data_IF_830959086742
#
_entry.id   IF_830959086742
#
_cell.length_a   1.000
_cell.length_b   1.000
_cell.length_c   1.000
_cell.angle_alpha   90.00
_cell.angle_beta   90.00
_cell.angle_gamma   90.00
#
_symmetry.space_group_name_H-M   'P 1'
#
loop_
_entity.id
_entity.type
_entity.pdbx_description
1 polymer ?
#
# COMPACT_ATOMS: atom_id res chain seq x y z
N UNK A 1 1.32 -17.92 7.55
CA UNK A 1 2.68 -16.44 7.78
C UNK A 1 3.05 -16.16 6.50
N UNK A 2 2.69 -15.76 5.50
CA UNK A 2 3.29 -15.00 4.39
C UNK A 2 3.58 -13.75 4.70
N UNK A 3 5.10 -13.64 4.94
CA UNK A 3 6.00 -12.87 5.03
C UNK A 3 5.80 -11.96 3.67
N UNK A 4 5.96 -10.17 3.21
CA UNK A 4 6.47 -10.06 2.06
C UNK A 4 7.85 -10.37 1.71
N UNK A 5 7.90 -10.67 0.45
CA UNK A 5 9.51 -11.18 0.16
C UNK A 5 9.96 -9.83 0.06
N UNK A 6 11.33 -10.19 0.41
CA UNK A 6 12.57 -8.43 0.34
C UNK A 6 13.00 -8.35 -0.98
N UNK A 7 13.22 -7.14 -1.52
CA UNK A 7 14.27 -6.93 -2.76
C UNK A 7 15.36 -8.03 -2.92
N UNK A 8 15.80 -7.82 -1.76
CA UNK A 8 17.28 -8.84 -1.60
C UNK A 8 17.10 -10.37 -2.28
N UNK A 9 15.83 -11.09 -2.24
CA UNK A 9 15.36 -12.04 -2.02
C UNK A 9 15.10 -12.53 -3.61
N UNK A 10 14.14 -11.52 -3.95
CA UNK A 10 13.99 -11.32 -5.74
C UNK A 10 15.16 -11.39 -6.62
N UNK A 11 16.44 -10.93 -6.20
CA UNK A 11 17.72 -10.69 -6.72
C UNK A 11 18.26 -11.61 -6.85
N UNK A 12 18.31 -12.57 -5.63
CA UNK A 12 18.68 -14.59 -5.49
C UNK A 12 17.98 -14.91 -6.21
N UNK A 13 16.58 -14.63 -6.49
CA UNK A 13 15.63 -16.02 -7.12
C UNK A 13 16.19 -15.66 -8.81
N UNK A 14 16.17 -14.83 -9.13
CA UNK A 14 17.11 -13.99 -10.35
C UNK A 14 17.89 -14.97 -10.98
N UNK A 15 19.40 -14.62 -9.83
CA UNK A 15 20.59 -15.09 -10.10
C UNK A 15 20.22 -16.86 -10.40
N UNK A 16 19.45 -17.12 -9.10
CA UNK A 16 19.57 -18.64 -9.21
C UNK A 16 19.18 -19.31 -10.84
N UNK A 17 18.14 -18.66 -11.32
CA UNK A 17 17.45 -19.07 -12.39
C UNK A 17 18.32 -18.94 -13.67
N UNK A 18 18.92 -17.83 -13.76
CA UNK A 18 20.18 -17.34 -14.51
C UNK A 18 21.11 -18.28 -14.51
N UNK A 19 21.90 -18.69 -13.48
CA UNK A 19 22.92 -19.69 -13.35
C UNK A 19 22.49 -21.22 -13.54
N UNK A 20 21.19 -21.46 -13.71
CA UNK A 20 20.58 -22.84 -13.81
C UNK A 20 20.60 -22.47 -15.35
N UNK A 21 19.91 -22.07 -16.11
CA UNK A 21 19.59 -21.55 -17.62
C UNK A 21 19.04 -22.96 -18.12
N UNK A 22 17.58 -22.98 -17.77
CA UNK A 22 16.53 -24.11 -18.22
C UNK A 22 17.51 -25.39 -17.60
N UNK A 23 17.92 -25.94 -17.33
CA UNK A 23 18.77 -26.99 -16.71
C UNK A 23 20.16 -27.27 -17.84
N UNK A 24 20.79 -26.20 -18.89
CA UNK A 24 21.92 -26.06 -18.95
C UNK A 24 23.30 -25.35 -18.68
N UNK A 25 22.75 -24.81 -17.43
CA UNK A 25 23.88 -24.04 -17.04
C UNK A 25 24.75 -25.15 -15.50
N UNK A 26 24.34 -24.43 -14.53
CA UNK A 26 25.01 -25.47 -13.20
C UNK A 26 23.73 -26.03 -12.51
N UNK A 27 24.18 -27.12 -12.13
CA UNK A 27 23.86 -28.09 -11.24
C UNK A 27 23.48 -27.28 -9.92
N UNK A 28 22.49 -27.84 -9.64
CA UNK A 28 21.60 -27.32 -7.93
C UNK A 28 22.96 -27.13 -6.74
N UNK A 29 23.76 -28.02 -6.95
CA UNK A 29 24.95 -28.39 -6.20
C UNK A 29 25.71 -27.63 -6.05
N UNK A 30 26.30 -26.65 -7.65
CA UNK A 30 26.87 -25.62 -7.86
C UNK A 30 26.39 -24.39 -7.66
N UNK A 31 24.99 -24.10 -7.68
CA UNK A 31 24.49 -22.79 -7.52
C UNK A 31 24.67 -22.87 -6.06
N UNK A 32 24.01 -24.22 -5.29
CA UNK A 32 24.22 -24.21 -3.77
C UNK A 32 25.38 -23.43 -3.13
N UNK A 33 26.32 -23.71 -3.75
CA UNK A 33 27.91 -23.40 -3.22
C UNK A 33 28.30 -22.13 -3.27
N UNK A 34 27.96 -21.86 -4.61
CA UNK A 34 28.43 -20.34 -4.70
C UNK A 34 27.67 -19.29 -4.36
N UNK A 35 26.18 -19.47 -4.39
CA UNK A 35 25.57 -18.52 -3.38
C UNK A 35 25.54 -18.79 -1.90
N UNK A 36 26.28 -20.29 -1.37
CA UNK A 36 25.87 -20.33 0.01
C UNK A 36 24.52 -20.98 0.66
N UNK A 37 23.65 -21.05 -0.18
CA UNK A 37 22.41 -21.02 0.12
C UNK A 37 22.29 -22.78 0.41
N UNK A 38 20.92 -22.51 0.92
CA UNK A 38 20.37 -24.31 0.86
C UNK A 38 20.50 -25.16 -0.35
N UNK A 39 20.30 -25.78 -0.49
CA UNK A 39 19.96 -27.04 -1.53
C UNK A 39 18.26 -26.81 -1.89
N UNK A 40 17.76 -26.96 -0.77
CA UNK A 40 16.03 -26.58 -0.53
C UNK A 40 15.54 -25.30 -1.25
N UNK A 41 16.84 -24.15 -0.51
CA UNK A 41 15.89 -22.85 -1.31
C UNK A 41 16.36 -22.95 -2.58
N UNK A 42 17.17 -23.80 -3.34
CA UNK A 42 17.39 -23.57 -4.75
C UNK A 42 16.61 -24.32 -5.34
N UNK A 43 16.12 -25.33 -5.31
CA UNK A 43 14.74 -26.30 -5.38
C UNK A 43 13.41 -25.29 -5.45
N UNK A 44 13.40 -24.89 -4.22
CA UNK A 44 12.09 -24.18 -4.33
C UNK A 44 11.71 -23.08 -4.96
N UNK A 45 13.04 -22.38 -5.08
CA UNK A 45 13.13 -21.19 -5.97
C UNK A 45 13.01 -21.17 -7.59
N UNK A 46 13.80 -22.60 -7.84
CA UNK A 46 13.61 -22.47 -9.50
C UNK A 46 12.15 -23.55 -9.96
N UNK A 47 11.58 -24.04 -8.92
CA UNK A 47 9.82 -24.12 -9.51
C UNK A 47 9.27 -23.45 -8.82
N UNK A 48 9.25 -22.48 -8.47
CA UNK A 48 8.43 -21.17 -8.69
C UNK A 48 8.56 -20.46 -10.22
N UNK A 49 7.54 -20.22 -10.43
CA UNK A 49 7.30 -19.46 -11.72
C UNK A 49 7.52 -17.85 -11.39
N UNK A 50 8.26 -17.13 -12.92
CA UNK A 50 8.67 -15.44 -12.57
C UNK A 50 7.50 -14.55 -12.24
N UNK A 51 6.48 -15.40 -12.89
CA UNK A 51 5.00 -14.10 -12.89
C UNK A 51 4.02 -14.66 -11.55
N UNK A 52 4.05 -15.60 -10.86
CA UNK A 52 3.44 -15.97 -9.37
C UNK A 52 4.71 -15.06 -8.19
N UNK A 53 6.12 -14.79 -8.75
CA UNK A 53 6.73 -13.94 -8.11
C UNK A 53 6.55 -12.08 -8.14
N UNK A 54 6.25 -12.06 -9.38
CA UNK A 54 5.76 -10.25 -9.72
C UNK A 54 4.68 -10.14 -8.96
N UNK A 55 3.76 -11.15 -9.00
CA UNK A 55 2.44 -10.68 -8.60
C UNK A 55 2.20 -10.30 -6.78
N UNK A 56 3.39 -10.91 -6.17
CA UNK A 56 3.94 -11.02 -4.77
C UNK A 56 4.93 -9.79 -4.73
N UNK A 57 5.61 -9.25 -5.29
CA UNK A 57 6.36 -8.06 -5.38
C UNK A 57 5.00 -6.92 -5.57
N UNK A 58 4.54 -6.94 -6.56
CA UNK A 58 2.87 -5.78 -7.03
C UNK A 58 2.59 -5.04 -5.92
N UNK A 59 2.49 -6.29 -5.11
CA UNK A 59 1.52 -5.67 -3.54
C UNK A 59 1.92 -5.92 -2.35
N UNK A 60 3.04 -5.97 -1.70
CA UNK A 60 3.15 -6.18 -0.35
C UNK A 60 2.20 -6.05 0.48
N UNK A 61 0.97 -5.31 0.08
CA UNK A 61 0.43 -5.08 0.82
C UNK A 61 -0.88 -6.16 1.31
N UNK A 62 -0.62 -6.94 2.51
CA UNK A 62 -2.01 -7.91 2.43
C UNK A 62 -3.08 -7.10 2.79
N UNK A 63 -4.55 -7.73 2.36
CA UNK A 63 -5.55 -7.43 2.55
C UNK A 63 -5.98 -6.82 3.62
N UNK A 64 -6.21 -5.62 4.01
CA UNK A 64 -6.44 -5.35 5.37
C UNK A 64 -8.74 -5.21 5.72
N UNK A 65 -8.76 -5.84 6.88
CA UNK A 65 -10.15 -6.07 7.42
C UNK A 65 -11.10 -4.65 6.48
N UNK A 66 -10.34 -3.72 6.73
CA UNK A 66 -11.05 -2.49 6.33
C UNK A 66 -11.33 -2.30 4.75
N UNK A 67 -10.71 -2.91 3.79
CA UNK A 67 -10.34 -2.83 2.14
C UNK A 67 -11.92 -3.42 1.66
N UNK A 68 -13.09 -4.21 2.48
CA UNK A 68 -14.40 -4.24 2.01
C UNK A 68 -14.96 -2.95 2.18
N UNK A 69 -14.44 -2.12 2.78
CA UNK A 69 -15.61 -1.12 3.21
C UNK A 69 -15.01 0.48 2.46
N UNK A 70 -13.35 -0.26 1.76
CA UNK A 70 -12.90 1.09 1.14
C UNK A 70 -13.77 2.55 0.34
N UNK A 71 -14.69 1.42 -0.57
CA UNK A 71 -15.11 2.58 -1.50
C UNK A 71 -16.65 3.37 -0.26
N UNK A 72 -17.30 3.18 0.70
CA UNK A 72 -17.69 3.67 1.70
C UNK A 72 -17.04 4.47 2.24
N UNK A 73 -16.33 4.49 2.89
CA UNK A 73 -15.27 5.41 2.92
C UNK A 73 -14.55 6.28 2.42
N UNK A 74 -14.03 5.99 1.12
CA UNK A 74 -13.51 7.25 0.11
C UNK A 74 -14.55 7.84 -0.06
N UNK A 75 -16.23 7.51 -0.88
CA UNK A 75 -17.10 8.35 -0.78
C UNK A 75 -17.75 9.27 0.27
N UNK A 76 -17.97 8.61 1.70
CA UNK A 76 -17.54 9.92 3.06
C UNK A 76 -16.70 10.37 2.88
N UNK A 77 -15.00 10.50 2.65
CA UNK A 77 -14.09 11.46 2.51
C UNK A 77 -14.42 12.37 1.33
N UNK A 78 -15.01 11.98 0.56
CA UNK A 78 -15.21 12.35 -1.02
C UNK A 78 -16.10 13.91 -0.50
N UNK A 79 -17.13 13.42 0.45
CA UNK A 79 -18.84 13.72 0.45
C UNK A 79 -18.24 14.76 1.63
N UNK A 80 -17.21 14.82 3.18
CA UNK A 80 -16.96 15.40 4.20
C UNK A 80 -15.51 14.85 3.98
N UNK A 81 -14.87 16.10 3.29
CA UNK A 81 -13.20 16.12 3.91
C UNK A 81 -12.81 16.37 5.48
N UNK A 82 -13.44 17.14 5.87
CA UNK A 82 -12.54 17.14 6.84
C UNK A 82 -13.20 16.49 8.57
N UNK A 83 -13.97 15.35 7.52
CA UNK A 83 -14.87 14.58 8.62
C UNK A 83 -13.46 13.84 9.14
N UNK A 84 -13.69 13.42 10.74
CA UNK A 84 -12.42 13.43 12.06
C UNK A 84 -12.95 11.46 11.91
N UNK A 85 -11.69 10.68 11.93
CA UNK A 85 -11.41 9.54 11.96
C UNK A 85 -12.57 9.05 13.03
N UNK A 86 -12.70 9.31 14.43
CA UNK A 86 -13.99 8.86 15.09
C UNK A 86 -15.59 9.11 14.47
N UNK A 87 -15.59 10.19 13.65
CA UNK A 87 -16.78 10.22 13.03
C UNK A 87 -17.17 9.04 11.97
N UNK A 88 -15.76 9.27 11.49
CA UNK A 88 -16.24 7.95 9.99
C UNK A 88 -16.07 6.39 11.25
N UNK A 89 -15.54 6.43 12.41
CA UNK A 89 -15.67 4.72 12.91
C UNK A 89 -17.40 4.95 13.42
N UNK A 90 -17.84 5.37 13.87
CA UNK A 90 -19.80 5.93 14.31
C UNK A 90 -20.57 5.33 12.88
N UNK A 91 -19.95 5.87 12.01
CA UNK A 91 -20.78 5.70 10.48
C UNK A 91 -20.59 4.57 10.14
N UNK A 92 -19.31 3.78 10.08
CA UNK A 92 -19.08 2.18 9.67
C UNK A 92 -19.43 1.67 10.38
N UNK A 93 -19.94 2.05 12.07
CA UNK A 93 -20.80 0.92 12.95
C UNK A 93 -21.57 0.97 13.10
N UNK A 94 -22.84 2.23 12.39
CA UNK A 94 -23.68 2.35 12.39
C UNK A 94 -24.44 1.66 10.92
N UNK A 95 -23.08 1.26 9.48
CA UNK A 95 -23.75 0.56 8.62
C UNK A 95 -23.53 -0.47 9.06
N UNK A 96 -22.52 -0.75 9.33
CA UNK A 96 -22.08 -2.79 9.19
C UNK A 96 -22.31 -3.50 10.67
N UNK A 97 -22.59 -2.56 11.83
CA UNK A 97 -23.27 -3.30 12.65
C UNK A 97 -21.62 -3.62 13.38
N UNK A 98 -21.27 -5.01 14.18
CA UNK A 98 -20.18 -4.84 14.53
C UNK A 98 -18.93 -5.52 14.02
N UNK A 99 -17.80 -4.77 14.45
CA UNK A 99 -16.80 -4.48 12.98
C UNK A 99 -15.36 -5.14 13.78
N UNK A 100 -14.81 -5.94 13.22
CA UNK A 100 -13.67 -6.86 13.64
C UNK A 100 -12.29 -6.08 13.68
N UNK A 101 -12.63 -4.40 13.65
CA UNK A 101 -11.29 -3.79 13.62
C UNK A 101 -11.78 -2.88 14.69
N UNK A 102 -10.17 -2.71 15.70
CA UNK A 102 -9.82 -1.79 16.40
C UNK A 102 -10.06 -0.12 16.26
N UNK A 103 -10.65 0.36 16.81
CA UNK A 103 -10.73 2.39 17.01
C UNK A 103 -9.55 2.65 15.95
N UNK A 104 -7.97 1.83 17.11
CA UNK A 104 -6.84 2.38 15.93
C UNK A 104 -6.33 1.97 14.91
N UNK A 105 -7.49 0.93 14.72
CA UNK A 105 -7.24 0.35 12.81
C UNK A 105 -7.42 1.40 12.32
N UNK A 106 -9.12 1.95 12.60
CA UNK A 106 -9.72 2.65 11.15
C UNK A 106 -9.08 3.82 11.60
N UNK A 107 -8.67 4.45 12.44
CA UNK A 107 -7.62 5.94 12.89
C UNK A 107 -6.62 5.46 11.67
N UNK A 108 -5.85 4.45 11.88
CA UNK A 108 -4.80 4.39 10.74
C UNK A 108 -5.06 3.80 9.57
N UNK A 109 -6.31 3.60 9.16
CA UNK A 109 -6.68 3.36 7.67
C UNK A 109 -6.99 4.65 7.13
N UNK A 110 -7.92 5.83 7.97
CA UNK A 110 -8.72 6.55 7.10
C UNK A 110 -7.32 7.30 7.49
N UNK A 111 -6.33 7.39 7.80
CA UNK A 111 -4.90 8.68 7.73
C UNK A 111 -4.36 8.20 6.26
N UNK A 112 -4.76 7.11 6.22
CA UNK A 112 -3.14 6.68 4.47
C UNK A 112 -4.58 7.28 3.71
N UNK A 113 -6.29 6.59 3.61
CA UNK A 113 -6.97 7.20 2.38
C UNK A 113 -7.13 8.45 2.31
N UNK A 114 -6.86 9.13 3.42
CA UNK A 114 -7.20 10.78 3.54
C UNK A 114 -5.88 10.90 2.69
N UNK A 115 -4.90 10.35 2.78
CA UNK A 115 -3.45 11.07 2.07
C UNK A 115 -3.85 10.91 0.43
N UNK A 116 -4.25 9.60 0.31
CA UNK A 116 -4.59 9.33 -1.17
C UNK A 116 -5.81 10.08 -1.66
N UNK A 117 -6.77 10.36 -1.02
CA UNK A 117 -7.64 11.17 -1.48
C UNK A 117 -7.88 12.66 -1.35
N UNK A 118 -6.89 13.15 -0.59
CA UNK A 118 -7.02 14.83 -0.36
C UNK A 118 -6.01 15.72 -1.37
N UNK A 119 -5.93 14.70 -2.80
CA UNK A 119 -5.18 15.30 -3.45
C UNK A 119 -6.34 15.91 -4.84
N UNK A 120 -7.49 16.82 -3.90
CA UNK A 120 -8.27 16.55 -5.01
C UNK A 120 -9.55 17.36 -4.29
N UNK A 121 -9.05 18.72 -3.23
CA UNK A 121 -9.75 19.67 -2.76
C UNK A 121 -9.72 21.09 -3.20
N UNK A 122 -9.72 21.88 -4.37
CA UNK A 122 -10.30 23.30 -4.55
C UNK A 122 -10.28 23.77 -3.74
N UNK A 123 -9.29 24.71 -3.24
CA UNK A 123 -10.08 26.19 -2.26
C UNK A 123 -10.84 26.89 -2.58
N UNK A 124 -12.33 27.23 -2.35
CA UNK A 124 -12.91 28.14 -3.32
C UNK A 124 -13.05 29.47 -2.41
N UNK A 125 -12.16 29.83 -1.59
CA UNK A 125 -11.76 31.18 -0.88
C UNK A 125 -10.59 31.25 -1.13
N UNK A 126 -9.58 32.08 -1.33
CA UNK A 126 -8.30 32.48 -1.03
C UNK A 126 -8.51 33.67 0.00
N UNK A 127 -7.44 34.82 0.66
CA UNK A 127 -7.05 35.57 1.19
C UNK A 127 -7.01 36.49 0.41
N UNK A 128 -8.39 37.24 -0.41
CA UNK A 128 -7.77 38.61 -0.82
C UNK A 128 -7.04 39.00 -0.30
N UNK A 129 -5.84 39.57 -1.05
CA UNK A 129 -4.93 40.72 -0.78
C UNK A 129 -5.39 41.75 -0.51
N UNK A 130 -5.96 42.49 1.05
CA UNK A 130 -6.33 43.33 1.29
C UNK A 130 -5.86 44.43 0.49
N UNK A 131 -6.17 45.54 -0.63
CA UNK A 131 -5.59 46.61 -0.93
C UNK A 131 -4.58 47.40 -0.26
N UNK A 132 -4.02 47.89 -1.06
CA UNK A 132 -2.75 48.66 -0.42
C UNK A 132 -3.43 49.74 0.57
N UNK A 133 -3.17 50.00 1.26
CA UNK A 133 -3.55 51.12 2.87
C UNK A 133 -3.28 52.23 2.26
N UNK A 134 -4.06 53.23 1.51
CA UNK A 134 -4.26 54.51 1.39
C UNK A 134 -5.34 55.28 -0.01
N UNK A 135 -6.58 54.28 0.06
CA UNK A 135 -7.73 54.78 -0.50
C UNK A 135 -9.05 54.94 -0.28
N UNK A 136 -8.71 56.40 0.80
CA UNK A 136 -10.29 56.44 0.93
C UNK A 136 -11.01 57.17 0.39
N UNK A 137 -12.53 56.54 -0.11
CA UNK A 137 -13.28 56.59 -0.19
C UNK A 137 -14.05 57.83 0.11
N UNK A 138 -13.87 59.08 -0.26
CA UNK A 138 -14.44 60.16 0.31
C UNK A 138 -16.17 60.54 -0.09
N UNK A 139 -16.81 60.45 0.74
CA UNK A 139 -18.09 60.75 0.70
C UNK A 139 -18.93 62.19 -0.03
#
# INVERSE_FOLDING_TARGET
>A
MAGGMSVKEWVVIHKIKALHDNGKGLSIRAISQELGLSRNTVRKYLRLEVDAITEQFADPSRSKRLDDHRDYLVHLLKQFPKLSAVKIARKLQAKVGDLPASDRSIRRYVRALKEEVASAQMRYYEPILDDVPGVQCQV
#
